data_IF_484327899615
#
_entry.id   IF_484327899615
#
_cell.length_a   1.000
_cell.length_b   1.000
_cell.length_c   1.000
_cell.angle_alpha   90.00
_cell.angle_beta   90.00
_cell.angle_gamma   90.00
#
_symmetry.space_group_name_H-M   'P 1'
#
loop_
_entity.id
_entity.type
_entity.pdbx_description
1 polymer ?
2 water ?
#
# COMPACT_ATOMS: atom_id res chain seq x y z
N UNK A 1 -4.15 9.01 -13.27
CA UNK A 1 -4.09 9.90 -12.12
C UNK A 1 -4.29 9.08 -10.82
N UNK A 2 -3.60 9.47 -9.76
CA UNK A 2 -3.67 8.78 -8.47
C UNK A 2 -4.42 9.62 -7.45
N UNK A 3 -5.00 8.94 -6.46
CA UNK A 3 -5.78 9.63 -5.45
C UNK A 3 -4.88 10.39 -4.45
N UNK A 4 -3.59 10.08 -4.42
CA UNK A 4 -2.71 10.55 -3.35
C UNK A 4 -2.70 12.06 -3.20
N UNK A 5 -2.62 12.81 -4.30
CA UNK A 5 -2.59 14.25 -4.15
C UNK A 5 -3.93 14.76 -3.65
N UNK A 6 -5.02 14.10 -4.04
CA UNK A 6 -6.34 14.48 -3.57
C UNK A 6 -6.48 14.26 -2.09
N UNK A 7 -5.94 13.14 -1.59
CA UNK A 7 -5.98 12.87 -0.17
C UNK A 7 -5.21 13.92 0.61
N UNK A 8 -4.07 14.36 0.06
CA UNK A 8 -3.30 15.41 0.72
C UNK A 8 -4.10 16.70 0.77
N UNK A 9 -4.77 17.04 -0.32
CA UNK A 9 -5.46 18.32 -0.37
C UNK A 9 -6.73 18.29 0.44
N UNK A 10 -7.41 17.14 0.47
CA UNK A 10 -8.68 17.02 1.17
C UNK A 10 -8.53 16.61 2.63
N UNK A 11 -7.54 15.80 2.97
CA UNK A 11 -7.53 15.27 4.36
C UNK A 11 -6.14 15.32 4.99
N UNK A 12 -5.13 15.65 4.21
CA UNK A 12 -3.79 15.80 4.79
C UNK A 12 -2.91 14.58 4.64
N UNK A 13 -1.87 14.51 5.45
CA UNK A 13 -0.89 13.42 5.39
C UNK A 13 -1.54 12.11 5.80
N UNK A 14 -2.44 12.13 6.75
CA UNK A 14 -2.97 10.85 7.29
C UNK A 14 -4.37 10.54 6.80
N UNK A 15 -4.62 10.75 5.52
CA UNK A 15 -5.94 10.51 4.91
C UNK A 15 -6.21 9.02 4.87
N UNK A 16 -7.48 8.67 4.98
CA UNK A 16 -7.89 7.25 4.92
C UNK A 16 -8.95 7.07 3.84
N UNK A 17 -9.17 5.84 3.41
CA UNK A 17 -10.20 5.54 2.43
C UNK A 17 -11.61 5.87 2.92
N UNK A 18 -11.85 5.73 4.22
CA UNK A 18 -13.18 6.01 4.75
C UNK A 18 -13.57 7.48 4.63
N UNK A 19 -12.60 8.40 4.72
CA UNK A 19 -12.92 9.80 4.53
C UNK A 19 -13.44 10.05 3.12
N UNK A 20 -12.95 9.27 2.15
CA UNK A 20 -13.43 9.36 0.78
C UNK A 20 -14.80 8.74 0.62
N UNK A 21 -15.09 7.66 1.36
CA UNK A 21 -16.36 6.98 1.20
C UNK A 21 -17.54 7.89 1.51
N UNK A 22 -17.32 8.92 2.30
CA UNK A 22 -18.36 9.83 2.73
C UNK A 22 -18.56 11.03 1.82
N UNK A 23 -17.74 11.21 0.78
CA UNK A 23 -17.95 12.27 -0.22
C UNK A 23 -18.07 11.74 -1.64
N UNK A 24 -17.84 10.46 -1.87
CA UNK A 24 -17.90 9.88 -3.20
C UNK A 24 -19.17 9.04 -3.34
N UNK A 25 -19.87 9.27 -4.44
CA UNK A 25 -21.11 8.60 -4.80
C UNK A 25 -20.93 7.94 -6.16
N UNK A 26 -21.63 6.83 -6.35
CA UNK A 26 -21.62 6.21 -7.65
C UNK A 26 -22.61 6.93 -8.56
N UNK A 27 -22.51 6.65 -9.86
CA UNK A 27 -23.28 7.39 -10.85
C UNK A 27 -24.77 7.37 -10.52
N UNK A 28 -25.23 6.22 -10.01
CA UNK A 28 -26.66 6.04 -9.64
C UNK A 28 -27.00 6.81 -8.36
N UNK A 29 -26.01 7.36 -7.67
CA UNK A 29 -26.35 8.14 -6.47
C UNK A 29 -26.13 7.35 -5.21
N UNK A 30 -25.67 6.13 -5.36
CA UNK A 30 -25.36 5.27 -4.20
C UNK A 30 -23.97 5.60 -3.68
N UNK A 31 -23.68 5.25 -2.43
CA UNK A 31 -22.35 5.51 -1.89
C UNK A 31 -21.31 4.56 -2.45
N UNK A 32 -20.10 5.08 -2.61
CA UNK A 32 -18.95 4.25 -2.97
C UNK A 32 -18.45 3.53 -1.73
N UNK A 33 -18.11 2.26 -1.90
CA UNK A 33 -17.79 1.40 -0.77
C UNK A 33 -16.33 1.56 -0.34
N UNK A 34 -16.09 1.49 0.97
CA UNK A 34 -14.74 1.66 1.52
C UNK A 34 -13.73 0.69 0.89
N UNK A 35 -14.15 -0.54 0.56
CA UNK A 35 -13.14 -1.48 0.06
C UNK A 35 -12.73 -1.17 -1.38
N UNK A 36 -13.59 -0.54 -2.17
CA UNK A 36 -13.13 -0.11 -3.48
C UNK A 36 -12.09 0.99 -3.33
N UNK A 37 -12.34 1.94 -2.45
CA UNK A 37 -11.38 3.02 -2.25
C UNK A 37 -10.11 2.49 -1.58
N UNK A 38 -10.25 1.54 -0.64
CA UNK A 38 -9.07 0.90 -0.08
C UNK A 38 -8.17 0.30 -1.16
N UNK A 39 -8.78 -0.36 -2.16
CA UNK A 39 -8.00 -0.88 -3.28
C UNK A 39 -7.29 0.24 -4.04
N UNK A 40 -7.97 1.36 -4.27
CA UNK A 40 -7.31 2.46 -4.98
C UNK A 40 -6.08 2.94 -4.24
N UNK A 41 -6.22 3.18 -2.94
CA UNK A 41 -5.09 3.63 -2.14
C UNK A 41 -4.03 2.56 -2.03
N UNK A 42 -4.44 1.32 -1.72
CA UNK A 42 -3.47 0.31 -1.38
C UNK A 42 -2.59 -0.07 -2.56
N UNK A 43 -3.16 -0.21 -3.75
CA UNK A 43 -2.37 -0.61 -4.91
C UNK A 43 -2.02 0.56 -5.82
N UNK A 44 -2.30 1.80 -5.40
CA UNK A 44 -2.00 3.00 -6.18
C UNK A 44 -2.58 2.99 -7.59
N UNK A 45 -3.88 2.71 -7.68
CA UNK A 45 -4.54 2.59 -8.97
C UNK A 45 -4.68 3.95 -9.65
N UNK A 46 -4.74 3.92 -10.97
CA UNK A 46 -5.16 5.07 -11.73
C UNK A 46 -6.65 5.34 -11.49
N UNK A 47 -7.01 6.62 -11.41
CA UNK A 47 -8.38 7.00 -11.14
C UNK A 47 -9.23 7.07 -12.41
N UNK A 48 -10.50 6.77 -12.25
CA UNK A 48 -11.52 6.85 -13.28
C UNK A 48 -12.02 8.29 -13.45
N UNK A 49 -12.48 8.62 -14.67
CA UNK A 49 -12.93 9.99 -14.95
C UNK A 49 -14.09 10.41 -14.08
N UNK A 50 -15.04 9.52 -13.83
CA UNK A 50 -16.17 9.88 -12.99
C UNK A 50 -15.69 10.27 -11.59
N UNK A 51 -14.68 9.57 -11.09
CA UNK A 51 -14.15 9.87 -9.77
C UNK A 51 -13.41 11.21 -9.78
N UNK A 52 -12.57 11.44 -10.78
CA UNK A 52 -11.79 12.68 -10.83
C UNK A 52 -12.70 13.89 -10.75
N UNK A 53 -13.85 13.85 -11.45
CA UNK A 53 -14.73 15.01 -11.45
C UNK A 53 -15.29 15.24 -10.07
N UNK A 54 -15.73 14.17 -9.40
CA UNK A 54 -16.29 14.34 -8.07
C UNK A 54 -15.26 14.91 -7.11
N UNK A 55 -14.01 14.45 -7.20
CA UNK A 55 -12.97 15.01 -6.36
C UNK A 55 -12.68 16.44 -6.75
N UNK A 56 -12.73 16.76 -8.05
CA UNK A 56 -12.53 18.14 -8.45
C UNK A 56 -13.59 19.03 -7.83
N UNK A 57 -14.85 18.57 -7.80
CA UNK A 57 -15.89 19.29 -7.08
C UNK A 57 -15.45 19.59 -5.65
N UNK A 58 -14.95 18.57 -4.96
CA UNK A 58 -14.57 18.74 -3.57
C UNK A 58 -13.49 19.79 -3.39
N UNK A 59 -12.47 19.76 -4.24
CA UNK A 59 -11.41 20.75 -4.15
C UNK A 59 -11.99 22.15 -4.27
N UNK A 60 -12.83 22.37 -5.28
CA UNK A 60 -13.33 23.70 -5.55
C UNK A 60 -14.23 24.21 -4.43
N UNK A 61 -15.06 23.35 -3.85
CA UNK A 61 -15.88 23.78 -2.71
C UNK A 61 -15.03 24.09 -1.48
N UNK A 62 -13.99 23.28 -1.23
CA UNK A 62 -13.13 23.51 -0.07
C UNK A 62 -12.40 24.84 -0.16
N UNK A 63 -11.87 25.18 -1.33
CA UNK A 63 -11.19 26.47 -1.45
C UNK A 63 -12.09 27.57 -0.95
N UNK A 64 -13.39 27.48 -1.29
CA UNK A 64 -14.30 28.54 -0.92
C UNK A 64 -14.48 28.56 0.59
N UNK A 65 -14.66 27.39 1.21
CA UNK A 65 -14.75 27.33 2.66
C UNK A 65 -13.44 27.77 3.30
N UNK A 66 -12.34 27.20 2.82
CA UNK A 66 -11.01 27.46 3.41
C UNK A 66 -10.56 28.89 3.21
N UNK A 67 -10.72 29.47 2.04
CA UNK A 67 -10.23 30.85 1.84
C UNK A 67 -11.07 31.80 2.68
N UNK A 68 -12.34 31.50 2.87
CA UNK A 68 -13.17 32.39 3.66
C UNK A 68 -12.78 32.36 5.12
N UNK A 69 -12.56 31.18 5.69
CA UNK A 69 -12.19 31.11 7.13
C UNK A 69 -10.93 31.92 7.40
N UNK A 70 -9.99 31.91 6.46
CA UNK A 70 -8.70 32.64 6.55
C UNK A 70 -8.91 34.15 6.56
N UNK A 71 -9.96 34.64 5.91
CA UNK A 71 -10.24 36.09 5.89
C UNK A 71 -10.84 36.52 7.23
N UNK A 72 -11.42 35.57 7.95
CA UNK A 72 -11.99 35.79 9.29
C UNK A 72 -10.89 35.67 10.33
N UNK A 73 -9.70 35.24 9.94
CA UNK A 73 -8.58 35.05 10.89
C UNK A 73 -7.39 35.89 10.46
N UNK A 74 -7.57 36.80 9.51
CA UNK A 74 -6.41 37.59 9.01
C UNK A 74 -5.91 38.59 10.03
N UNK A 75 -4.60 38.82 9.99
CA UNK A 75 -3.80 39.71 10.88
C UNK A 75 -4.25 39.51 12.32
N UNK A 76 -3.79 38.39 12.90
CA UNK A 76 -3.99 37.90 14.27
C UNK A 76 -4.41 39.00 15.24
N UNK B 1 -13.76 31.23 19.47
CA UNK B 1 -13.76 30.36 18.30
C UNK B 1 -13.95 28.91 18.64
N UNK B 2 -14.64 28.21 17.77
CA UNK B 2 -14.87 26.79 17.91
C UNK B 2 -14.07 26.06 16.85
N UNK B 3 -13.84 24.77 17.13
CA UNK B 3 -13.08 23.96 16.19
C UNK B 3 -13.91 23.66 14.95
N UNK B 4 -15.24 23.81 15.05
CA UNK B 4 -16.12 23.28 14.00
C UNK B 4 -15.77 23.85 12.63
N UNK B 5 -15.63 25.18 12.54
CA UNK B 5 -15.36 25.76 11.24
C UNK B 5 -14.01 25.32 10.70
N UNK B 6 -13.04 25.07 11.60
CA UNK B 6 -11.76 24.55 11.18
C UNK B 6 -11.91 23.16 10.60
N UNK B 7 -12.74 22.32 11.25
CA UNK B 7 -12.96 20.95 10.79
C UNK B 7 -13.55 20.86 9.40
N UNK B 8 -14.46 21.77 9.05
CA UNK B 8 -15.00 21.77 7.70
C UNK B 8 -13.90 22.02 6.68
N UNK B 9 -13.01 22.96 6.97
CA UNK B 9 -11.96 23.32 6.01
C UNK B 9 -10.81 22.32 5.98
N UNK B 10 -10.44 21.72 7.12
CA UNK B 10 -9.33 20.77 7.12
C UNK B 10 -9.76 19.34 6.83
N UNK B 11 -11.02 18.96 7.12
CA UNK B 11 -11.43 17.57 7.01
C UNK B 11 -12.83 17.33 6.45
N UNK B 12 -13.63 18.37 6.15
CA UNK B 12 -14.97 18.15 5.63
C UNK B 12 -16.02 17.97 6.71
N UNK B 13 -17.22 17.59 6.26
CA UNK B 13 -18.38 17.51 7.16
C UNK B 13 -18.17 16.52 8.29
N UNK B 14 -17.50 15.41 8.02
CA UNK B 14 -17.46 14.34 9.02
C UNK B 14 -16.09 14.25 9.68
N UNK B 15 -15.59 15.39 10.13
CA UNK B 15 -14.29 15.43 10.78
C UNK B 15 -14.38 14.80 12.16
N UNK B 16 -13.29 14.20 12.60
CA UNK B 16 -13.27 13.60 13.91
C UNK B 16 -12.22 14.26 14.79
N UNK B 17 -12.38 14.08 16.10
CA UNK B 17 -11.33 14.53 17.01
C UNK B 17 -10.03 13.81 16.70
N UNK B 18 -10.11 12.57 16.23
CA UNK B 18 -8.90 11.82 15.91
C UNK B 18 -8.14 12.48 14.77
N UNK B 19 -8.86 13.07 13.83
CA UNK B 19 -8.19 13.74 12.72
C UNK B 19 -7.36 14.94 13.21
N UNK B 20 -7.83 15.62 14.25
CA UNK B 20 -7.05 16.73 14.80
C UNK B 20 -5.86 16.22 15.61
N UNK B 21 -5.97 15.04 16.19
CA UNK B 21 -4.91 14.48 17.01
C UNK B 21 -3.61 14.23 16.23
N UNK B 22 -3.70 14.06 14.91
CA UNK B 22 -2.53 13.76 14.11
C UNK B 22 -1.81 15.02 13.63
N UNK B 23 -2.37 16.20 13.85
CA UNK B 23 -1.71 17.44 13.45
C UNK B 23 -1.58 18.43 14.59
N UNK B 24 -2.11 18.14 15.78
CA UNK B 24 -2.09 19.11 16.86
C UNK B 24 -0.96 18.80 17.85
N UNK B 25 -0.18 19.83 18.19
CA UNK B 25 0.98 19.70 19.07
C UNK B 25 0.78 20.58 20.29
N UNK B 26 1.18 20.08 21.45
CA UNK B 26 1.13 20.82 22.71
C UNK B 26 2.33 21.75 22.73
N UNK B 27 2.39 22.68 23.67
CA UNK B 27 3.54 23.61 23.68
C UNK B 27 4.85 22.86 23.97
N UNK B 28 4.83 21.92 24.90
CA UNK B 28 6.06 21.19 25.23
C UNK B 28 6.45 20.13 24.19
N UNK B 29 5.74 20.06 23.06
CA UNK B 29 6.07 19.18 21.97
C UNK B 29 5.33 17.86 21.95
N UNK B 30 4.52 17.56 22.97
CA UNK B 30 3.72 16.35 22.97
C UNK B 30 2.53 16.46 22.01
N UNK B 31 2.02 15.29 21.62
CA UNK B 31 0.80 15.25 20.83
C UNK B 31 -0.39 15.68 21.69
N UNK B 32 -1.31 16.42 21.10
CA UNK B 32 -2.56 16.72 21.79
C UNK B 32 -3.47 15.51 21.69
N UNK B 33 -4.15 15.20 22.79
CA UNK B 33 -4.90 13.95 22.90
C UNK B 33 -6.28 14.00 22.26
N UNK B 34 -6.63 12.88 21.62
CA UNK B 34 -7.93 12.73 20.97
C UNK B 34 -9.06 13.03 21.95
N UNK B 35 -8.90 12.65 23.21
CA UNK B 35 -9.98 12.83 24.17
C UNK B 35 -10.10 14.29 24.63
N UNK B 36 -9.00 15.05 24.55
CA UNK B 36 -9.04 16.47 24.86
C UNK B 36 -9.83 17.20 23.79
N UNK B 37 -9.56 16.86 22.53
CA UNK B 37 -10.24 17.45 21.41
C UNK B 37 -11.71 17.02 21.40
N UNK B 38 -11.98 15.76 21.75
CA UNK B 38 -13.37 15.35 21.87
C UNK B 38 -14.10 16.21 22.89
N UNK B 39 -13.46 16.52 24.02
CA UNK B 39 -14.07 17.42 24.99
C UNK B 39 -14.38 18.78 24.37
N UNK B 40 -13.51 19.26 23.49
CA UNK B 40 -13.80 20.53 22.83
C UNK B 40 -15.07 20.42 22.01
N UNK B 41 -15.20 19.33 21.25
CA UNK B 41 -16.41 19.15 20.46
C UNK B 41 -17.61 18.95 21.39
N UNK B 42 -17.48 18.07 22.39
CA UNK B 42 -18.65 17.72 23.21
C UNK B 42 -19.16 18.92 23.99
N UNK B 43 -18.26 19.77 24.49
CA UNK B 43 -18.70 20.92 25.26
C UNK B 43 -18.72 22.19 24.42
N UNK B 44 -18.46 22.08 23.12
CA UNK B 44 -18.45 23.24 22.20
C UNK B 44 -17.58 24.38 22.75
N UNK B 45 -16.37 24.04 23.20
CA UNK B 45 -15.53 25.04 23.86
C UNK B 45 -14.91 26.03 22.88
N UNK B 46 -14.68 27.25 23.36
CA UNK B 46 -13.81 28.17 22.65
C UNK B 46 -12.38 27.66 22.74
N UNK B 47 -11.63 27.83 21.66
CA UNK B 47 -10.26 27.34 21.58
C UNK B 47 -9.28 28.37 22.16
N UNK B 48 -8.16 27.87 22.70
CA UNK B 48 -7.11 28.76 23.17
C UNK B 48 -6.22 29.24 22.01
N UNK B 49 -5.47 30.31 22.29
CA UNK B 49 -4.65 30.94 21.27
C UNK B 49 -3.66 29.98 20.66
N UNK B 50 -3.04 29.13 21.48
CA UNK B 50 -2.05 28.21 20.93
C UNK B 50 -2.66 27.30 19.88
N UNK B 51 -3.86 26.77 20.13
CA UNK B 51 -4.48 25.88 19.15
C UNK B 51 -4.91 26.65 17.91
N UNK B 52 -5.50 27.84 18.09
CA UNK B 52 -5.89 28.66 16.95
C UNK B 52 -4.68 28.94 16.05
N UNK B 53 -3.53 29.28 16.65
CA UNK B 53 -2.35 29.52 15.84
C UNK B 53 -1.93 28.26 15.13
N UNK B 54 -1.92 27.13 15.84
CA UNK B 54 -1.52 25.87 15.22
C UNK B 54 -2.43 25.51 14.06
N UNK B 55 -3.73 25.65 14.26
CA UNK B 55 -4.73 25.37 13.20
C UNK B 55 -4.62 26.38 12.06
N UNK B 56 -4.29 27.64 12.35
CA UNK B 56 -4.20 28.68 11.29
C UNK B 56 -3.00 28.43 10.40
N UNK B 57 -1.95 27.81 10.92
CA UNK B 57 -0.76 27.41 10.13
C UNK B 57 -1.18 26.28 9.19
N UNK B 58 -1.95 25.32 9.69
CA UNK B 58 -2.41 24.23 8.85
C UNK B 58 -3.24 24.74 7.70
N UNK B 59 -4.11 25.71 7.96
CA UNK B 59 -4.98 26.26 6.90
C UNK B 59 -4.14 26.94 5.83
N UNK B 60 -3.12 27.68 6.21
CA UNK B 60 -2.29 28.36 5.20
C UNK B 60 -1.45 27.35 4.43
N UNK B 61 -1.08 26.25 5.06
CA UNK B 61 -0.29 25.21 4.36
C UNK B 61 -1.19 24.49 3.37
N UNK B 62 -2.42 24.17 3.76
CA UNK B 62 -3.39 23.44 2.91
C UNK B 62 -3.83 24.29 1.72
N UNK B 63 -3.97 25.59 1.90
CA UNK B 63 -4.34 26.52 0.79
C UNK B 63 -3.31 26.46 -0.33
N UNK B 64 -2.03 26.35 0.01
CA UNK B 64 -0.92 26.27 -0.98
C UNK B 64 -1.03 24.97 -1.76
N UNK B 65 -1.19 23.85 -1.07
CA UNK B 65 -1.30 22.49 -1.68
C UNK B 65 -2.52 22.42 -2.57
N UNK B 66 -3.66 22.91 -2.09
CA UNK B 66 -4.94 22.90 -2.81
C UNK B 66 -4.84 23.77 -4.05
N UNK B 67 -4.11 24.88 -3.98
CA UNK B 67 -3.99 25.80 -5.13
C UNK B 67 -3.08 25.18 -6.17
N UNK B 68 -2.08 24.41 -5.79
CA UNK B 68 -1.23 23.77 -6.79
C UNK B 68 -2.01 22.70 -7.52
N UNK B 69 -2.77 21.91 -6.78
CA UNK B 69 -3.61 20.88 -7.39
C UNK B 69 -4.61 21.49 -8.35
N UNK B 70 -5.31 22.54 -7.93
CA UNK B 70 -6.31 23.13 -8.80
C UNK B 70 -5.67 23.63 -10.08
N UNK B 71 -4.46 24.15 -9.98
CA UNK B 71 -3.77 24.66 -11.17
C UNK B 71 -3.43 23.51 -12.12
N UNK B 72 -2.90 22.43 -11.58
CA UNK B 72 -2.49 21.26 -12.40
C UNK B 72 -3.70 20.59 -13.04
N UNK B 73 -4.86 20.74 -12.45
CA UNK B 73 -6.02 20.03 -13.03
C UNK B 73 -6.90 21.02 -13.79
N UNK B 74 -6.49 22.27 -13.97
CA UNK B 74 -7.48 23.18 -14.62
C UNK B 74 -7.79 22.78 -16.04
N UNK B 75 -9.04 23.04 -16.40
CA UNK B 75 -9.71 22.77 -17.69
C UNK B 75 -9.55 21.29 -18.03
N UNK B 76 -10.40 20.48 -17.41
CA UNK B 76 -10.43 19.02 -17.57
C UNK B 76 -10.29 18.65 -19.05
N UNK C 1 21.83 13.24 14.63
CA UNK C 1 21.24 11.92 14.80
C UNK C 1 19.79 12.04 15.25
N UNK C 2 18.88 11.74 14.33
CA UNK C 2 17.44 11.78 14.56
C UNK C 2 16.85 10.38 14.66
N UNK C 3 15.64 10.29 15.24
CA UNK C 3 15.05 8.98 15.46
C UNK C 3 14.53 8.34 14.16
N UNK C 4 14.36 9.12 13.09
CA UNK C 4 13.58 8.62 11.95
C UNK C 4 14.14 7.31 11.42
N UNK C 5 15.45 7.25 11.20
CA UNK C 5 15.99 6.05 10.60
C UNK C 5 15.89 4.87 11.55
N UNK C 6 15.93 5.11 12.87
CA UNK C 6 15.73 3.99 13.79
C UNK C 6 14.31 3.46 13.68
N UNK C 7 13.33 4.35 13.62
CA UNK C 7 11.95 3.91 13.55
C UNK C 7 11.66 3.14 12.28
N UNK C 8 12.21 3.60 11.16
CA UNK C 8 12.01 2.89 9.91
C UNK C 8 12.59 1.50 9.99
N UNK C 9 13.75 1.37 10.63
CA UNK C 9 14.36 0.04 10.71
C UNK C 9 13.74 -0.81 11.82
N UNK C 10 13.38 -0.21 12.95
CA UNK C 10 12.88 -0.99 14.07
C UNK C 10 11.40 -1.27 13.97
N UNK C 11 10.62 -0.40 13.34
CA UNK C 11 9.17 -0.53 13.33
C UNK C 11 8.55 -0.19 12.00
N UNK C 12 9.30 0.34 11.03
CA UNK C 12 8.75 0.61 9.71
C UNK C 12 8.15 1.98 9.51
N UNK C 13 7.46 2.09 8.37
CA UNK C 13 6.91 3.37 7.91
C UNK C 13 5.95 3.96 8.94
N UNK C 14 5.19 3.12 9.63
CA UNK C 14 4.17 3.71 10.47
C UNK C 14 4.52 3.61 11.95
N UNK C 15 5.75 3.92 12.30
CA UNK C 15 6.15 3.83 13.67
C UNK C 15 5.55 4.96 14.50
N UNK C 16 5.29 4.66 15.78
CA UNK C 16 4.74 5.60 16.75
C UNK C 16 5.64 5.73 17.98
N UNK C 17 5.43 6.82 18.72
CA UNK C 17 6.16 7.04 19.95
C UNK C 17 5.89 5.91 20.93
N UNK C 18 4.70 5.31 20.88
CA UNK C 18 4.40 4.23 21.79
C UNK C 18 5.30 3.02 21.53
N UNK C 19 5.64 2.77 20.26
CA UNK C 19 6.54 1.66 19.97
C UNK C 19 7.93 1.88 20.56
N UNK C 20 8.40 3.12 20.57
CA UNK C 20 9.68 3.43 21.19
C UNK C 20 9.58 3.43 22.71
N UNK C 21 8.45 3.87 23.25
CA UNK C 21 8.28 3.94 24.68
C UNK C 21 8.33 2.57 25.33
N UNK C 22 8.05 1.52 24.58
CA UNK C 22 7.98 0.20 25.17
C UNK C 22 9.33 -0.52 25.19
N UNK C 23 10.35 0.09 24.59
CA UNK C 23 11.69 -0.50 24.57
C UNK C 23 12.75 0.44 25.13
N UNK C 24 12.41 1.65 25.50
CA UNK C 24 13.37 2.66 25.95
C UNK C 24 13.34 2.76 27.46
N UNK C 25 14.51 2.75 28.07
CA UNK C 25 14.65 2.76 29.52
C UNK C 25 15.43 4.00 29.92
N UNK C 26 15.06 4.59 31.05
CA UNK C 26 15.76 5.73 31.61
C UNK C 26 16.95 5.29 32.46
N UNK C 27 17.79 6.28 32.80
CA UNK C 27 18.97 6.03 33.62
C UNK C 27 18.58 5.41 34.96
N UNK C 28 17.52 5.93 35.59
CA UNK C 28 17.01 5.46 36.87
C UNK C 28 16.16 4.19 36.77
N UNK C 29 15.98 3.61 35.58
CA UNK C 29 15.27 2.36 35.43
C UNK C 29 13.79 2.46 35.06
N UNK C 30 13.24 3.68 35.05
CA UNK C 30 11.86 3.85 34.61
C UNK C 30 11.74 3.74 33.08
N UNK C 31 10.53 3.39 32.63
CA UNK C 31 10.27 3.48 31.20
C UNK C 31 10.16 4.96 30.82
N UNK C 32 10.56 5.27 29.59
CA UNK C 32 10.53 6.67 29.06
C UNK C 32 9.09 6.97 28.67
N UNK C 33 8.61 8.18 28.91
CA UNK C 33 7.19 8.49 28.58
C UNK C 33 7.04 8.78 27.09
N UNK C 34 5.91 8.36 26.54
CA UNK C 34 5.50 8.52 25.12
C UNK C 34 5.46 9.99 24.72
N UNK C 35 5.09 10.88 25.64
CA UNK C 35 5.06 12.35 25.43
C UNK C 35 6.47 12.89 25.27
N UNK C 36 7.48 12.25 25.86
CA UNK C 36 8.88 12.71 25.70
C UNK C 36 9.33 12.38 24.29
N UNK C 37 9.06 11.15 23.84
CA UNK C 37 9.36 10.66 22.50
C UNK C 37 8.52 11.39 21.45
N UNK C 38 7.28 11.70 21.77
CA UNK C 38 6.48 12.55 20.90
C UNK C 38 7.19 13.87 20.64
N UNK C 39 7.79 14.47 21.68
CA UNK C 39 8.58 15.67 21.45
C UNK C 39 9.72 15.37 20.49
N UNK C 40 10.43 14.27 20.71
CA UNK C 40 11.55 13.94 19.83
C UNK C 40 11.10 13.78 18.39
N UNK C 41 10.02 13.04 18.16
CA UNK C 41 9.53 12.88 16.79
C UNK C 41 8.98 14.20 16.25
N UNK C 42 8.13 14.87 17.03
CA UNK C 42 7.44 16.04 16.49
C UNK C 42 8.40 17.18 16.18
N UNK C 43 9.36 17.42 17.06
CA UNK C 43 10.27 18.55 16.94
C UNK C 43 11.63 18.16 16.37
N UNK C 44 11.78 16.93 15.83
CA UNK C 44 13.01 16.45 15.17
C UNK C 44 14.28 16.63 15.99
N UNK C 45 14.23 16.30 17.27
CA UNK C 45 15.37 16.54 18.13
C UNK C 45 16.52 15.55 17.91
N UNK C 46 17.73 16.04 18.16
CA UNK C 46 18.88 15.17 18.24
C UNK C 46 18.71 14.22 19.41
N UNK C 47 19.20 13.00 19.24
CA UNK C 47 19.06 11.96 20.24
C UNK C 47 20.19 11.98 21.27
N UNK C 48 19.85 11.49 22.46
CA UNK C 48 20.76 11.30 23.57
C UNK C 48 21.71 10.11 23.35
N UNK C 49 22.91 10.18 23.92
CA UNK C 49 23.83 9.06 23.81
C UNK C 49 23.27 7.81 24.48
N UNK C 50 22.64 7.99 25.63
CA UNK C 50 22.03 6.88 26.34
C UNK C 50 20.93 6.24 25.51
N UNK C 51 20.12 7.08 24.85
CA UNK C 51 19.05 6.57 23.99
C UNK C 51 19.65 5.89 22.75
N UNK C 52 20.64 6.53 22.12
CA UNK C 52 21.25 5.94 20.93
C UNK C 52 21.75 4.54 21.22
N UNK C 53 22.43 4.37 22.35
CA UNK C 53 23.04 3.08 22.61
C UNK C 53 21.96 2.01 22.76
N UNK C 54 20.85 2.33 23.44
CA UNK C 54 19.79 1.35 23.62
C UNK C 54 19.20 0.92 22.30
N UNK C 55 19.01 1.86 21.39
CA UNK C 55 18.47 1.53 20.09
C UNK C 55 19.44 0.63 19.32
N UNK C 56 20.74 0.90 19.45
CA UNK C 56 21.72 0.07 18.77
C UNK C 56 21.62 -1.37 19.22
N UNK C 57 21.52 -1.60 20.53
CA UNK C 57 21.29 -2.95 21.01
C UNK C 57 20.09 -3.59 20.29
N UNK C 58 18.97 -2.86 20.20
CA UNK C 58 17.78 -3.41 19.56
C UNK C 58 18.04 -3.80 18.10
N UNK C 59 18.71 -2.95 17.33
CA UNK C 59 18.97 -3.28 15.93
C UNK C 59 19.81 -4.55 15.82
N UNK C 60 20.86 -4.65 16.62
CA UNK C 60 21.76 -5.80 16.52
C UNK C 60 21.05 -7.09 16.93
N UNK C 61 20.16 -7.00 17.93
CA UNK C 61 19.36 -8.15 18.31
C UNK C 61 18.39 -8.51 17.20
N UNK C 62 17.79 -7.49 16.59
CA UNK C 62 16.81 -7.72 15.53
C UNK C 62 17.46 -8.31 14.29
N UNK C 63 18.66 -7.84 13.95
CA UNK C 63 19.37 -8.35 12.78
C UNK C 63 19.45 -9.87 12.81
N UNK C 64 19.72 -10.45 13.99
CA UNK C 64 19.81 -11.90 14.07
C UNK C 64 18.43 -12.53 13.93
N UNK C 65 17.43 -11.98 14.61
CA UNK C 65 16.08 -12.55 14.51
C UNK C 65 15.64 -12.53 13.05
N UNK C 66 15.86 -11.39 12.40
CA UNK C 66 15.45 -11.25 11.01
C UNK C 66 16.28 -12.13 10.09
N UNK C 67 17.60 -12.15 10.29
CA UNK C 67 18.45 -12.98 9.45
C UNK C 67 18.02 -14.44 9.49
N UNK C 68 17.70 -14.95 10.68
CA UNK C 68 17.36 -16.37 10.81
C UNK C 68 16.07 -16.68 10.09
N UNK C 69 15.06 -15.81 10.25
CA UNK C 69 13.79 -16.00 9.57
C UNK C 69 13.98 -16.03 8.06
N UNK C 70 14.76 -15.08 7.53
CA UNK C 70 15.02 -15.09 6.10
C UNK C 70 15.74 -16.36 5.68
N UNK C 71 16.66 -16.85 6.52
CA UNK C 71 17.37 -18.07 6.20
C UNK C 71 16.41 -19.25 6.16
N UNK C 72 15.49 -19.31 7.12
CA UNK C 72 14.57 -20.43 7.19
C UNK C 72 13.54 -20.43 6.08
N UNK C 73 13.22 -19.29 5.51
CA UNK C 73 12.14 -19.24 4.50
C UNK C 73 12.72 -19.09 3.10
N UNK C 74 14.02 -19.26 2.91
CA UNK C 74 14.53 -18.94 1.56
C UNK C 74 14.03 -19.89 0.48
N UNK C 75 13.87 -19.32 -0.71
CA UNK C 75 13.48 -20.02 -1.94
C UNK C 75 12.16 -20.76 -1.82
N UNK C 76 11.07 -20.01 -1.91
CA UNK C 76 9.65 -20.42 -1.81
C UNK C 76 9.44 -21.90 -2.09
N UNK D 1 2.36 -22.27 9.56
CA UNK D 1 3.25 -21.22 10.08
C UNK D 1 2.47 -20.28 10.98
N UNK D 2 3.09 -19.80 12.04
CA UNK D 2 2.43 -18.87 12.94
C UNK D 2 3.06 -17.49 12.79
N UNK D 3 2.27 -16.47 13.13
CA UNK D 3 2.72 -15.09 12.93
C UNK D 3 3.75 -14.63 13.94
N UNK D 4 3.96 -15.37 15.04
CA UNK D 4 4.71 -14.85 16.19
C UNK D 4 6.13 -14.40 15.81
N UNK D 5 6.90 -15.25 15.11
CA UNK D 5 8.24 -14.82 14.76
C UNK D 5 8.21 -13.70 13.73
N UNK D 6 7.18 -13.66 12.90
CA UNK D 6 7.04 -12.53 12.03
C UNK D 6 6.88 -11.25 12.84
N UNK D 7 6.10 -11.31 13.93
CA UNK D 7 5.94 -10.13 14.76
C UNK D 7 7.23 -9.72 15.44
N UNK D 8 7.96 -10.70 15.98
CA UNK D 8 9.22 -10.41 16.66
C UNK D 8 10.23 -9.78 15.73
N UNK D 9 10.28 -10.24 14.49
CA UNK D 9 11.29 -9.71 13.57
C UNK D 9 10.90 -8.35 13.05
N UNK D 10 9.61 -8.14 12.80
CA UNK D 10 9.15 -6.92 12.17
C UNK D 10 8.90 -5.79 13.13
N UNK D 11 8.58 -6.11 14.39
CA UNK D 11 8.16 -5.09 15.34
C UNK D 11 8.64 -5.30 16.77
N UNK D 12 9.32 -6.41 17.08
CA UNK D 12 9.85 -6.67 18.41
C UNK D 12 8.84 -7.32 19.34
N UNK D 13 9.23 -7.41 20.62
CA UNK D 13 8.43 -8.16 21.59
C UNK D 13 7.00 -7.65 21.66
N UNK D 14 6.80 -6.35 21.53
CA UNK D 14 5.49 -5.77 21.81
C UNK D 14 4.70 -5.46 20.54
N UNK D 15 4.66 -6.41 19.61
CA UNK D 15 4.02 -6.19 18.31
C UNK D 15 2.50 -6.13 18.47
N UNK D 16 1.85 -5.35 17.62
CA UNK D 16 0.41 -5.17 17.67
C UNK D 16 -0.26 -5.58 16.37
N UNK D 17 -1.57 -5.76 16.44
CA UNK D 17 -2.37 -6.14 15.26
C UNK D 17 -2.42 -4.97 14.31
N UNK D 18 -2.22 -3.77 14.83
CA UNK D 18 -2.28 -2.52 14.05
C UNK D 18 -1.08 -2.44 13.13
N UNK D 19 0.10 -2.63 13.66
CA UNK D 19 1.29 -2.57 12.82
C UNK D 19 1.23 -3.55 11.67
N UNK D 20 0.56 -4.68 11.87
CA UNK D 20 0.37 -5.62 10.78
C UNK D 20 -0.70 -5.13 9.79
N UNK D 21 -1.72 -4.44 10.31
CA UNK D 21 -2.82 -3.99 9.47
C UNK D 21 -2.34 -2.99 8.44
N UNK D 22 -1.25 -2.31 8.72
CA UNK D 22 -0.75 -1.27 7.83
C UNK D 22 0.18 -1.83 6.78
N UNK D 23 0.47 -3.12 6.81
CA UNK D 23 1.30 -3.76 5.80
C UNK D 23 0.62 -4.95 5.14
N UNK D 24 -0.59 -5.32 5.55
CA UNK D 24 -1.30 -6.48 5.01
C UNK D 24 -2.45 -6.07 4.11
N UNK D 25 -2.50 -6.67 2.92
CA UNK D 25 -3.46 -6.37 1.87
C UNK D 25 -4.25 -7.63 1.53
N UNK D 26 -5.52 -7.47 1.16
CA UNK D 26 -6.27 -8.62 0.68
C UNK D 26 -5.88 -8.87 -0.77
N UNK D 27 -6.23 -10.08 -1.26
CA UNK D 27 -5.88 -10.39 -2.65
C UNK D 27 -6.49 -9.37 -3.59
N UNK D 28 -7.76 -9.00 -3.35
CA UNK D 28 -8.43 -8.01 -4.17
C UNK D 28 -8.01 -6.58 -3.85
N UNK D 29 -7.09 -6.34 -2.92
CA UNK D 29 -6.60 -4.99 -2.67
C UNK D 29 -7.20 -4.25 -1.48
N UNK D 30 -8.19 -4.80 -0.78
CA UNK D 30 -8.63 -4.17 0.45
C UNK D 30 -7.58 -4.38 1.55
N UNK D 31 -7.69 -3.61 2.63
CA UNK D 31 -6.75 -3.82 3.74
C UNK D 31 -7.31 -4.94 4.61
N UNK D 32 -6.43 -5.76 5.19
CA UNK D 32 -6.86 -6.90 6.03
C UNK D 32 -7.46 -6.35 7.32
N UNK D 33 -8.62 -6.87 7.72
CA UNK D 33 -9.40 -6.47 8.91
C UNK D 33 -8.57 -6.61 10.18
N UNK D 34 -8.82 -5.77 11.17
CA UNK D 34 -7.98 -5.85 12.39
C UNK D 34 -8.42 -6.99 13.32
N UNK D 35 -9.66 -7.44 13.23
CA UNK D 35 -10.14 -8.55 14.08
C UNK D 35 -9.67 -9.89 13.51
N UNK D 36 -9.31 -9.92 12.24
CA UNK D 36 -8.83 -11.15 11.58
C UNK D 36 -7.41 -11.45 12.01
N UNK D 37 -6.63 -10.40 12.20
CA UNK D 37 -5.21 -10.40 12.64
C UNK D 37 -5.20 -10.70 14.13
N UNK D 38 -6.11 -10.09 14.88
CA UNK D 38 -6.23 -10.37 16.33
C UNK D 38 -6.39 -11.89 16.50
N UNK D 39 -7.23 -12.54 15.69
CA UNK D 39 -7.43 -13.99 15.73
C UNK D 39 -6.14 -14.77 15.49
N UNK D 40 -5.34 -14.33 14.53
CA UNK D 40 -4.07 -15.01 14.23
C UNK D 40 -3.13 -14.95 15.44
N UNK D 41 -3.01 -13.78 16.05
CA UNK D 41 -2.18 -13.61 17.24
C UNK D 41 -2.77 -14.32 18.44
N UNK D 42 -4.05 -14.05 18.73
CA UNK D 42 -4.66 -14.54 19.96
C UNK D 42 -4.89 -16.05 19.94
N UNK D 43 -5.32 -16.60 18.80
CA UNK D 43 -5.63 -18.02 18.71
C UNK D 43 -4.49 -18.82 18.08
N UNK D 44 -3.33 -18.20 17.88
CA UNK D 44 -2.15 -18.88 17.31
C UNK D 44 -2.48 -19.65 16.04
N UNK D 45 -3.14 -18.97 15.11
CA UNK D 45 -3.62 -19.60 13.87
C UNK D 45 -2.47 -19.91 12.92
N UNK D 46 -2.63 -21.00 12.16
CA UNK D 46 -1.74 -21.22 11.04
C UNK D 46 -2.01 -20.17 9.95
N UNK D 47 -0.96 -19.68 9.33
CA UNK D 47 -1.07 -18.58 8.39
C UNK D 47 -1.42 -19.03 6.98
N UNK D 48 -2.06 -18.12 6.26
CA UNK D 48 -2.38 -18.31 4.86
C UNK D 48 -1.14 -18.15 3.99
N UNK D 49 -1.12 -18.79 2.83
CA UNK D 49 0.05 -18.71 1.92
C UNK D 49 0.14 -17.33 1.31
N UNK D 50 -0.99 -16.68 1.06
CA UNK D 50 -0.97 -15.31 0.59
C UNK D 50 -0.41 -14.37 1.66
N UNK D 51 -0.78 -14.59 2.92
CA UNK D 51 -0.29 -13.71 3.97
C UNK D 51 1.21 -13.88 4.16
N UNK D 52 1.69 -15.12 4.19
CA UNK D 52 3.13 -15.42 4.37
C UNK D 52 3.99 -14.72 3.34
N UNK D 53 3.52 -14.61 2.10
CA UNK D 53 4.29 -13.95 1.05
C UNK D 53 4.37 -12.45 1.31
N UNK D 54 3.26 -11.86 1.71
CA UNK D 54 3.24 -10.45 2.03
C UNK D 54 4.19 -10.15 3.16
N UNK D 55 4.20 -11.03 4.17
CA UNK D 55 5.09 -10.86 5.31
C UNK D 55 6.55 -10.96 4.87
N UNK D 56 6.84 -11.83 3.92
CA UNK D 56 8.22 -11.97 3.39
C UNK D 56 8.68 -10.69 2.69
N UNK D 57 7.84 -10.06 1.89
CA UNK D 57 8.21 -8.77 1.30
C UNK D 57 8.69 -7.81 2.37
N UNK D 58 7.92 -7.64 3.44
CA UNK D 58 8.32 -6.72 4.48
C UNK D 58 9.67 -7.11 5.03
N UNK D 59 9.85 -8.40 5.34
CA UNK D 59 11.13 -8.85 5.88
C UNK D 59 12.27 -8.51 4.93
N UNK D 60 12.12 -8.85 3.65
CA UNK D 60 13.22 -8.62 2.72
C UNK D 60 13.53 -7.13 2.55
N UNK D 61 12.49 -6.28 2.51
CA UNK D 61 12.68 -4.84 2.43
C UNK D 61 13.36 -4.31 3.69
N UNK D 62 12.94 -4.81 4.85
CA UNK D 62 13.56 -4.31 6.08
C UNK D 62 15.02 -4.71 6.19
N UNK D 63 15.37 -5.90 5.71
CA UNK D 63 16.73 -6.37 5.79
C UNK D 63 17.71 -5.31 5.27
N UNK D 64 17.39 -4.66 4.15
CA UNK D 64 18.32 -3.67 3.62
C UNK D 64 18.34 -2.41 4.48
N UNK D 65 17.17 -1.95 4.93
CA UNK D 65 17.13 -0.77 5.79
C UNK D 65 17.96 -1.01 7.04
N UNK D 66 17.79 -2.20 7.63
CA UNK D 66 18.47 -2.57 8.87
C UNK D 66 19.97 -2.65 8.64
N UNK D 67 20.39 -3.25 7.53
CA UNK D 67 21.81 -3.35 7.23
C UNK D 67 22.45 -1.99 7.09
N UNK D 68 21.84 -1.09 6.33
CA UNK D 68 22.49 0.19 6.09
C UNK D 68 22.59 1.01 7.37
N UNK D 69 21.53 1.01 8.16
CA UNK D 69 21.55 1.75 9.42
C UNK D 69 22.69 1.27 10.30
N UNK D 70 22.84 -0.04 10.39
CA UNK D 70 23.93 -0.61 11.18
C UNK D 70 25.30 -0.20 10.64
N UNK D 71 25.47 -0.21 9.32
CA UNK D 71 26.75 0.23 8.78
C UNK D 71 26.97 1.72 9.03
N UNK D 72 25.91 2.51 9.00
CA UNK D 72 26.02 3.94 9.24
C UNK D 72 26.38 4.25 10.68
N UNK D 73 26.10 3.35 11.60
CA UNK D 73 26.41 3.55 13.01
C UNK D 73 27.57 2.69 13.48
N UNK D 74 28.29 2.02 12.59
CA UNK D 74 29.32 1.11 13.03
C UNK D 74 30.44 1.89 13.73
N UNK D 75 31.11 1.19 14.63
CA UNK D 75 32.24 1.72 15.38
C UNK D 75 33.37 0.72 15.45
N UNK D 76 33.07 -0.57 15.30
CA UNK D 76 34.04 -1.63 15.16
C UNK D 76 34.87 -1.32 13.93
N UNK E 1 -18.89 -12.20 -24.81
CA UNK E 1 -18.14 -11.35 -23.89
C UNK E 1 -17.07 -10.53 -24.58
N UNK E 2 -16.38 -9.79 -23.72
CA UNK E 2 -15.24 -8.98 -24.08
C UNK E 2 -13.94 -9.65 -23.71
N UNK E 3 -12.88 -9.27 -24.43
CA UNK E 3 -11.58 -9.87 -24.23
C UNK E 3 -10.95 -9.46 -22.89
N UNK E 4 -11.47 -8.43 -22.22
CA UNK E 4 -10.75 -7.87 -21.07
C UNK E 4 -10.52 -8.93 -19.98
N UNK E 5 -11.56 -9.69 -19.65
CA UNK E 5 -11.40 -10.66 -18.56
C UNK E 5 -10.42 -11.75 -18.97
N UNK E 6 -10.35 -12.03 -20.25
CA UNK E 6 -9.42 -13.06 -20.72
C UNK E 6 -7.99 -12.55 -20.64
N UNK E 7 -7.79 -11.28 -20.95
CA UNK E 7 -6.47 -10.68 -20.91
C UNK E 7 -5.90 -10.63 -19.52
N UNK E 8 -6.70 -10.28 -18.54
CA UNK E 8 -6.20 -10.17 -17.14
C UNK E 8 -5.77 -11.53 -16.62
N UNK E 9 -6.53 -12.57 -16.93
CA UNK E 9 -6.28 -13.92 -16.38
C UNK E 9 -5.22 -14.65 -17.19
N UNK E 10 -5.02 -14.27 -18.44
CA UNK E 10 -4.00 -14.96 -19.24
C UNK E 10 -2.72 -14.13 -19.26
N UNK E 11 -2.79 -12.81 -19.15
CA UNK E 11 -1.54 -12.05 -19.32
C UNK E 11 -1.31 -10.97 -18.27
N UNK E 12 -2.22 -10.79 -17.31
CA UNK E 12 -2.00 -9.75 -16.27
C UNK E 12 -2.56 -8.40 -16.65
N UNK E 13 -2.34 -7.38 -15.81
CA UNK E 13 -2.93 -6.08 -16.14
C UNK E 13 -2.45 -5.53 -17.46
N UNK E 14 -1.21 -5.83 -17.84
CA UNK E 14 -0.59 -5.13 -18.95
C UNK E 14 -0.58 -5.95 -20.22
N UNK E 15 -1.72 -6.60 -20.50
CA UNK E 15 -1.83 -7.45 -21.68
C UNK E 15 -1.91 -6.61 -22.95
N UNK E 16 -1.35 -7.15 -24.02
CA UNK E 16 -1.32 -6.45 -25.29
C UNK E 16 -2.08 -7.25 -26.33
N UNK E 17 -2.47 -6.58 -27.40
CA UNK E 17 -3.03 -7.30 -28.51
C UNK E 17 -2.02 -8.30 -29.07
N UNK E 18 -0.73 -7.98 -29.01
CA UNK E 18 0.25 -8.85 -29.60
C UNK E 18 0.33 -10.20 -28.88
N UNK E 19 0.16 -10.21 -27.56
CA UNK E 19 0.21 -11.46 -26.81
C UNK E 19 -0.90 -12.42 -27.21
N UNK E 20 -2.02 -11.84 -27.63
CA UNK E 20 -3.19 -12.64 -28.05
C UNK E 20 -3.01 -13.15 -29.48
N UNK E 21 -2.21 -12.48 -30.29
CA UNK E 21 -1.95 -12.92 -31.65
C UNK E 21 -1.10 -14.19 -31.75
N UNK E 22 -0.28 -14.50 -30.75
CA UNK E 22 0.59 -15.66 -30.84
C UNK E 22 -0.10 -16.92 -30.37
N UNK E 23 -1.35 -16.81 -29.97
CA UNK E 23 -2.09 -18.00 -29.48
C UNK E 23 -3.40 -18.16 -30.24
N UNK E 24 -3.82 -17.15 -31.00
CA UNK E 24 -5.12 -17.20 -31.68
C UNK E 24 -4.92 -17.46 -33.17
N UNK E 25 -5.66 -18.44 -33.69
CA UNK E 25 -5.56 -18.88 -35.08
C UNK E 25 -6.92 -18.70 -35.73
N UNK E 26 -6.92 -18.40 -37.03
CA UNK E 26 -8.14 -18.24 -37.82
C UNK E 26 -8.70 -19.59 -38.21
N UNK E 27 -9.96 -19.61 -38.69
CA UNK E 27 -10.51 -20.88 -39.16
C UNK E 27 -9.59 -21.51 -40.20
N UNK E 28 -9.10 -20.66 -41.11
CA UNK E 28 -8.19 -21.05 -42.21
C UNK E 28 -6.83 -21.49 -41.67
N UNK E 29 -6.65 -21.48 -40.36
CA UNK E 29 -5.39 -21.95 -39.76
C UNK E 29 -4.29 -20.92 -39.79
N UNK E 30 -4.61 -19.69 -40.15
CA UNK E 30 -3.60 -18.62 -40.19
C UNK E 30 -3.61 -17.87 -38.87
N UNK E 31 -2.52 -17.18 -38.56
CA UNK E 31 -2.48 -16.41 -37.34
C UNK E 31 -3.42 -15.22 -37.54
N UNK E 32 -4.12 -14.87 -36.48
CA UNK E 32 -4.89 -13.63 -36.43
C UNK E 32 -3.88 -12.51 -36.16
N UNK E 33 -3.91 -11.44 -36.97
CA UNK E 33 -2.90 -10.34 -36.83
C UNK E 33 -3.27 -9.36 -35.74
N UNK E 34 -2.28 -8.63 -35.22
CA UNK E 34 -2.42 -7.72 -34.08
C UNK E 34 -3.57 -6.68 -34.14
N UNK E 35 -3.77 -6.14 -35.33
CA UNK E 35 -4.78 -5.10 -35.66
C UNK E 35 -6.19 -5.63 -35.50
N UNK E 36 -6.43 -6.88 -35.87
CA UNK E 36 -7.80 -7.33 -35.75
C UNK E 36 -8.14 -7.45 -34.27
N UNK E 37 -7.19 -7.95 -33.49
CA UNK E 37 -7.39 -8.06 -32.06
C UNK E 37 -7.45 -6.68 -31.40
N UNK E 38 -6.56 -5.77 -31.79
CA UNK E 38 -6.64 -4.39 -31.28
C UNK E 38 -7.99 -3.77 -31.62
N UNK E 39 -8.49 -4.04 -32.82
CA UNK E 39 -9.80 -3.56 -33.22
C UNK E 39 -10.89 -4.01 -32.26
N UNK E 40 -10.79 -5.25 -31.76
CA UNK E 40 -11.77 -5.77 -30.80
C UNK E 40 -11.76 -4.93 -29.52
N UNK E 41 -10.58 -4.56 -29.04
CA UNK E 41 -10.46 -3.76 -27.83
C UNK E 41 -11.09 -2.37 -28.01
N UNK E 42 -10.79 -1.71 -29.14
CA UNK E 42 -11.19 -0.32 -29.34
C UNK E 42 -12.72 -0.16 -29.39
N UNK E 43 -13.40 -1.07 -30.05
CA UNK E 43 -14.85 -1.12 -30.26
C UNK E 43 -15.58 -1.93 -29.24
N UNK E 44 -14.91 -2.31 -28.14
CA UNK E 44 -15.52 -3.07 -27.04
C UNK E 44 -16.32 -4.23 -27.62
N UNK E 45 -15.73 -4.86 -28.64
CA UNK E 45 -16.45 -5.85 -29.45
C UNK E 45 -16.60 -7.18 -28.72
N UNK E 46 -17.75 -7.81 -28.93
CA UNK E 46 -17.98 -9.18 -28.50
C UNK E 46 -17.16 -10.17 -29.31
N UNK E 47 -16.68 -11.23 -28.65
CA UNK E 47 -15.85 -12.25 -29.28
C UNK E 47 -16.71 -13.34 -29.96
N UNK E 48 -16.15 -13.95 -31.01
CA UNK E 48 -16.77 -15.07 -31.71
C UNK E 48 -16.65 -16.36 -30.93
N UNK E 49 -17.55 -17.29 -31.23
CA UNK E 49 -17.48 -18.60 -30.60
C UNK E 49 -16.15 -19.26 -30.89
N UNK E 50 -15.66 -19.07 -32.11
CA UNK E 50 -14.37 -19.59 -32.50
C UNK E 50 -13.26 -19.01 -31.62
N UNK E 51 -13.33 -17.72 -31.32
CA UNK E 51 -12.28 -17.10 -30.51
C UNK E 51 -12.36 -17.57 -29.06
N UNK E 52 -13.55 -17.51 -28.47
CA UNK E 52 -13.72 -17.87 -27.06
C UNK E 52 -13.23 -19.30 -26.80
N UNK E 53 -13.54 -20.23 -27.70
CA UNK E 53 -13.18 -21.63 -27.47
C UNK E 53 -11.67 -21.78 -27.36
N UNK E 54 -10.92 -21.16 -28.28
CA UNK E 54 -9.48 -21.25 -28.20
C UNK E 54 -9.00 -20.66 -26.88
N UNK E 55 -9.60 -19.58 -26.48
CA UNK E 55 -9.19 -18.92 -25.23
C UNK E 55 -9.49 -19.82 -24.03
N UNK E 56 -10.61 -20.53 -24.03
CA UNK E 56 -10.90 -21.46 -22.93
C UNK E 56 -9.84 -22.54 -22.85
N UNK E 57 -9.44 -23.10 -23.99
CA UNK E 57 -8.36 -24.08 -24.00
C UNK E 57 -7.13 -23.52 -23.28
N UNK E 58 -6.71 -22.35 -23.72
CA UNK E 58 -5.52 -21.72 -23.12
C UNK E 58 -5.74 -21.58 -21.62
N UNK E 59 -6.92 -21.15 -21.18
CA UNK E 59 -7.25 -20.97 -19.74
C UNK E 59 -7.19 -22.30 -19.01
N UNK E 60 -7.84 -23.32 -19.56
CA UNK E 60 -7.92 -24.61 -18.87
C UNK E 60 -6.54 -25.23 -18.72
N UNK E 61 -5.74 -25.15 -19.79
CA UNK E 61 -4.38 -25.64 -19.73
C UNK E 61 -3.55 -24.79 -18.78
N UNK E 62 -3.74 -23.48 -18.84
CA UNK E 62 -3.01 -22.55 -17.96
C UNK E 62 -3.29 -22.87 -16.49
N UNK E 63 -4.54 -23.18 -16.17
CA UNK E 63 -4.91 -23.47 -14.78
C UNK E 63 -4.06 -24.56 -14.17
N UNK E 64 -3.76 -25.62 -14.91
CA UNK E 64 -3.01 -26.72 -14.31
C UNK E 64 -1.57 -26.30 -14.07
N UNK E 65 -0.97 -25.62 -15.03
CA UNK E 65 0.40 -25.16 -14.87
C UNK E 65 0.52 -24.31 -13.62
N UNK E 66 -0.46 -23.42 -13.41
CA UNK E 66 -0.46 -22.51 -12.27
C UNK E 66 -0.55 -23.26 -10.95
N UNK E 67 -1.45 -24.24 -10.87
CA UNK E 67 -1.64 -25.01 -9.64
C UNK E 67 -0.34 -25.71 -9.21
N UNK E 68 0.39 -26.28 -10.17
CA UNK E 68 1.59 -27.01 -9.77
C UNK E 68 2.67 -26.09 -9.26
N UNK E 69 2.85 -24.91 -9.88
CA UNK E 69 3.84 -23.95 -9.36
C UNK E 69 3.51 -23.59 -7.92
N UNK E 70 2.27 -23.20 -7.68
CA UNK E 70 1.87 -22.77 -6.34
C UNK E 70 2.02 -23.90 -5.34
N UNK E 71 1.72 -25.12 -5.74
CA UNK E 71 1.77 -26.25 -4.79
C UNK E 71 3.21 -26.61 -4.45
N UNK E 72 4.11 -26.47 -5.40
CA UNK E 72 5.54 -26.76 -5.18
C UNK E 72 6.19 -25.62 -4.40
N UNK E 73 5.53 -24.47 -4.36
CA UNK E 73 6.07 -23.29 -3.65
C UNK E 73 5.27 -22.96 -2.38
N UNK E 74 4.37 -23.79 -1.87
CA UNK E 74 3.62 -23.33 -0.68
C UNK E 74 4.47 -23.21 0.60
N UNK E 75 4.01 -22.35 1.51
CA UNK E 75 4.70 -22.04 2.78
C UNK E 75 6.12 -21.65 2.41
N UNK E 76 6.22 -20.65 1.57
CA UNK E 76 7.53 -20.18 1.08
C UNK E 76 8.46 -19.93 2.26
N UNK F 1 15.68 -21.89 -8.44
CA UNK F 1 14.46 -21.51 -9.18
C UNK F 1 14.87 -20.71 -10.42
N UNK F 2 14.43 -21.16 -11.58
CA UNK F 2 14.71 -20.50 -12.84
C UNK F 2 13.46 -19.75 -13.27
N UNK F 3 13.64 -18.72 -14.11
CA UNK F 3 12.48 -17.94 -14.51
C UNK F 3 11.55 -18.73 -15.42
N UNK F 4 12.01 -19.88 -15.95
CA UNK F 4 11.25 -20.55 -16.99
C UNK F 4 9.86 -20.98 -16.52
N UNK F 5 9.78 -21.69 -15.41
CA UNK F 5 8.47 -22.20 -14.97
C UNK F 5 7.50 -21.06 -14.67
N UNK F 6 8.02 -19.98 -14.10
CA UNK F 6 7.25 -18.79 -13.72
C UNK F 6 6.68 -18.10 -14.95
N UNK F 7 7.48 -18.03 -16.00
CA UNK F 7 7.08 -17.36 -17.24
C UNK F 7 5.92 -18.04 -17.93
N UNK F 8 5.93 -19.36 -18.07
CA UNK F 8 4.78 -20.02 -18.73
C UNK F 8 3.51 -19.91 -17.89
N UNK F 9 3.62 -19.99 -16.57
CA UNK F 9 2.44 -19.89 -15.71
C UNK F 9 1.81 -18.49 -15.80
N UNK F 10 2.64 -17.45 -15.78
CA UNK F 10 2.11 -16.07 -15.88
C UNK F 10 1.95 -15.60 -17.32
N UNK F 11 2.76 -16.06 -18.27
CA UNK F 11 2.66 -15.49 -19.64
C UNK F 11 2.49 -16.50 -20.78
N UNK F 12 2.53 -17.80 -20.53
CA UNK F 12 2.41 -18.77 -21.61
C UNK F 12 3.72 -19.02 -22.32
N UNK F 13 3.62 -19.74 -23.45
CA UNK F 13 4.83 -20.12 -24.18
C UNK F 13 5.62 -18.91 -24.66
N UNK F 14 4.95 -17.80 -24.94
CA UNK F 14 5.64 -16.70 -25.60
C UNK F 14 5.91 -15.55 -24.65
N UNK F 15 6.43 -15.85 -23.47
CA UNK F 15 6.73 -14.80 -22.51
C UNK F 15 8.00 -14.06 -22.91
N UNK F 16 8.03 -12.77 -22.62
CA UNK F 16 9.18 -11.92 -22.86
C UNK F 16 9.63 -11.32 -21.54
N UNK F 17 10.87 -10.85 -21.51
CA UNK F 17 11.30 -10.08 -20.35
C UNK F 17 10.47 -8.81 -20.23
N UNK F 18 9.99 -8.26 -21.35
CA UNK F 18 9.25 -7.00 -21.28
C UNK F 18 7.95 -7.17 -20.49
N UNK F 19 7.28 -8.30 -20.64
CA UNK F 19 6.10 -8.53 -19.81
C UNK F 19 6.48 -8.65 -18.34
N UNK F 20 7.67 -9.17 -18.05
CA UNK F 20 8.12 -9.26 -16.67
C UNK F 20 8.50 -7.89 -16.12
N UNK F 21 9.12 -7.04 -16.95
CA UNK F 21 9.57 -5.75 -16.47
C UNK F 21 8.39 -4.91 -16.01
N UNK F 22 7.19 -5.23 -16.48
CA UNK F 22 6.00 -4.47 -16.14
C UNK F 22 5.35 -4.91 -14.85
N UNK F 23 5.87 -5.94 -14.19
CA UNK F 23 5.32 -6.35 -12.89
C UNK F 23 6.36 -6.36 -11.77
N UNK F 24 7.64 -6.23 -12.08
CA UNK F 24 8.73 -6.38 -11.11
C UNK F 24 9.35 -5.04 -10.73
N UNK F 25 9.56 -4.85 -9.43
CA UNK F 25 10.18 -3.65 -8.89
C UNK F 25 11.36 -4.07 -8.02
N UNK F 26 12.45 -3.27 -8.04
CA UNK F 26 13.45 -3.57 -7.03
C UNK F 26 13.04 -2.89 -5.72
N UNK F 27 13.76 -3.25 -4.66
CA UNK F 27 13.30 -3.02 -3.29
C UNK F 27 12.88 -1.56 -3.02
N UNK F 28 13.62 -0.63 -3.61
CA UNK F 28 13.47 0.84 -3.43
C UNK F 28 12.19 1.37 -4.07
N UNK F 29 11.49 0.57 -4.86
CA UNK F 29 10.24 1.04 -5.47
C UNK F 29 10.40 1.38 -6.93
N UNK F 30 11.61 1.22 -7.46
CA UNK F 30 11.85 1.42 -8.91
C UNK F 30 11.45 0.17 -9.69
N UNK F 31 11.38 0.31 -11.00
CA UNK F 31 10.95 -0.78 -11.91
C UNK F 31 12.20 -1.51 -12.34
N UNK F 32 12.06 -2.78 -12.67
CA UNK F 32 13.26 -3.48 -13.18
C UNK F 32 13.34 -3.12 -14.67
N UNK F 33 14.54 -2.88 -15.15
CA UNK F 33 14.83 -2.59 -16.56
C UNK F 33 14.58 -3.89 -17.33
N UNK F 34 14.01 -3.82 -18.53
CA UNK F 34 13.72 -5.05 -19.30
C UNK F 34 15.01 -5.82 -19.58
N UNK F 35 16.11 -5.15 -19.91
CA UNK F 35 17.38 -5.86 -20.18
C UNK F 35 17.91 -6.57 -18.94
N UNK F 36 17.66 -6.03 -17.74
CA UNK F 36 18.12 -6.72 -16.51
C UNK F 36 17.45 -8.08 -16.44
N UNK F 37 16.15 -8.14 -16.72
CA UNK F 37 15.35 -9.40 -16.73
C UNK F 37 15.82 -10.27 -17.90
N UNK F 38 16.07 -9.66 -19.06
CA UNK F 38 16.55 -10.40 -20.26
C UNK F 38 17.92 -11.00 -19.95
N UNK F 39 18.76 -10.27 -19.24
CA UNK F 39 20.06 -10.80 -18.79
C UNK F 39 19.81 -12.02 -17.91
N UNK F 40 18.81 -12.05 -17.04
CA UNK F 40 18.58 -13.29 -16.26
C UNK F 40 18.24 -14.44 -17.20
N UNK F 41 17.37 -14.22 -18.18
CA UNK F 41 16.97 -15.27 -19.12
C UNK F 41 18.19 -15.77 -19.88
N UNK F 42 19.03 -14.85 -20.34
CA UNK F 42 20.19 -15.23 -21.14
C UNK F 42 21.14 -16.11 -20.33
N UNK F 43 21.32 -15.82 -19.05
CA UNK F 43 22.38 -16.56 -18.30
C UNK F 43 21.86 -17.73 -17.47
N UNK F 44 20.60 -18.10 -17.56
CA UNK F 44 20.07 -19.14 -16.66
C UNK F 44 20.37 -18.76 -15.20
N UNK F 45 20.08 -17.51 -14.82
CA UNK F 45 20.39 -17.09 -13.45
C UNK F 45 19.40 -17.72 -12.50
N UNK F 46 19.86 -18.12 -11.33
CA UNK F 46 18.92 -18.47 -10.29
C UNK F 46 18.22 -17.19 -9.81
N UNK F 47 16.95 -17.32 -9.49
CA UNK F 47 16.22 -16.14 -9.01
C UNK F 47 16.55 -15.95 -7.53
N UNK F 48 16.63 -14.71 -7.09
CA UNK F 48 16.77 -14.41 -5.68
C UNK F 48 15.39 -14.34 -5.01
N UNK F 49 15.39 -14.50 -3.69
CA UNK F 49 14.19 -14.53 -2.83
C UNK F 49 13.31 -13.31 -3.05
N UNK F 50 13.87 -12.15 -3.31
CA UNK F 50 13.08 -10.95 -3.55
C UNK F 50 12.24 -11.09 -4.82
N UNK F 51 12.83 -11.67 -5.87
CA UNK F 51 12.08 -11.86 -7.10
C UNK F 51 11.04 -12.96 -6.94
N UNK F 52 11.44 -14.08 -6.37
CA UNK F 52 10.54 -15.24 -6.17
C UNK F 52 9.27 -14.84 -5.44
N UNK F 53 9.33 -13.97 -4.42
CA UNK F 53 8.14 -13.62 -3.67
C UNK F 53 7.19 -12.80 -4.51
N UNK F 54 7.70 -11.82 -5.27
CA UNK F 54 6.81 -11.00 -6.08
C UNK F 54 6.07 -11.85 -7.11
N UNK F 55 6.78 -12.78 -7.74
CA UNK F 55 6.15 -13.67 -8.70
C UNK F 55 5.13 -14.58 -8.00
N UNK F 56 5.43 -14.96 -6.76
CA UNK F 56 4.45 -15.75 -5.99
C UNK F 56 3.24 -14.88 -5.72
N UNK F 57 3.45 -13.62 -5.35
CA UNK F 57 2.33 -12.70 -5.20
C UNK F 57 1.46 -12.73 -6.43
N UNK F 58 2.10 -12.52 -7.58
CA UNK F 58 1.50 -12.49 -8.93
C UNK F 58 0.76 -13.78 -9.26
N UNK F 59 1.27 -14.94 -8.88
CA UNK F 59 0.57 -16.20 -9.09
C UNK F 59 -0.71 -16.25 -8.26
N UNK F 60 -0.59 -15.88 -6.97
CA UNK F 60 -1.73 -16.00 -6.06
C UNK F 60 -2.88 -15.07 -6.44
N UNK F 61 -2.56 -13.86 -6.94
CA UNK F 61 -3.61 -12.98 -7.46
C UNK F 61 -4.24 -13.55 -8.73
N UNK F 62 -3.43 -14.15 -9.59
CA UNK F 62 -3.88 -14.73 -10.89
C UNK F 62 -4.81 -15.91 -10.65
N UNK F 63 -4.50 -16.73 -9.67
CA UNK F 63 -5.31 -17.90 -9.36
C UNK F 63 -6.79 -17.53 -9.22
N UNK F 64 -7.09 -16.41 -8.55
CA UNK F 64 -8.47 -16.00 -8.33
C UNK F 64 -9.12 -15.54 -9.63
N UNK F 65 -8.39 -14.75 -10.42
CA UNK F 65 -8.93 -14.29 -11.70
C UNK F 65 -9.28 -15.49 -12.57
N UNK F 66 -8.35 -16.43 -12.68
CA UNK F 66 -8.51 -17.61 -13.52
C UNK F 66 -9.62 -18.51 -12.97
N UNK F 67 -9.69 -18.66 -11.66
CA UNK F 67 -10.77 -19.42 -11.05
C UNK F 67 -12.13 -18.89 -11.47
N UNK F 68 -12.32 -17.60 -11.29
CA UNK F 68 -13.62 -16.94 -11.56
C UNK F 68 -14.01 -16.98 -13.03
N UNK F 69 -13.08 -16.69 -13.95
CA UNK F 69 -13.39 -16.65 -15.39
C UNK F 69 -13.80 -18.03 -15.90
N UNK F 70 -13.09 -19.08 -15.49
CA UNK F 70 -13.42 -20.46 -15.90
C UNK F 70 -14.78 -20.87 -15.35
N UNK F 71 -15.12 -20.42 -14.16
CA UNK F 71 -16.40 -20.66 -13.48
C UNK F 71 -17.52 -20.00 -14.29
N UNK F 72 -17.23 -18.87 -14.92
CA UNK F 72 -18.25 -18.12 -15.69
C UNK F 72 -18.33 -18.66 -17.13
N UNK F 73 -17.44 -19.58 -17.49
CA UNK F 73 -17.40 -20.21 -18.83
C UNK F 73 -17.76 -21.70 -18.77
N UNK F 74 -18.27 -22.20 -17.66
CA UNK F 74 -18.53 -23.65 -17.50
C UNK F 74 -19.60 -24.21 -18.42
N UNK F 75 -19.36 -25.41 -18.95
CA UNK F 75 -20.25 -26.21 -19.81
C UNK F 75 -20.78 -25.38 -20.97
N UNK F 76 -19.91 -25.02 -21.92
CA UNK F 76 -20.21 -24.22 -23.13
C UNK F 76 -21.64 -24.43 -23.61
#
# INVERSE_FOLDING_TARGET
MKIHEFGLALFGEHYSANQFAKILINKDGSNVDRKTIQNWINRDQDLNDWVIVQLKEELLKREVILKNLLTNLSQAIMMKKLTILSKVTKDAKATAKYDESLKSGDVITYRSEDGVLLEGIISFAKKWESQRYSNLPVVEIVKLEHHHHHHHH
MKIHEFGLALFGEHYSANQFAKILINKDGSNVDRKTIQNWINRDQDLNDWVIVQLKEELLKREVILKNLLTNLSQAIMMKKLTILSKVTKDAKATAKYDESLKSGDVITYRSEDGVLLEGIISFAKKWESQRYSNLPVVEIVKLEHHHHHHHH
MKIHEFGLALFGEHYSANQFAKILINKDGSNVDRKTIQNWINRDQDLNDWVIVQLKEELLKREVILKNLLTNLSQAIMMKKLTILSKVTKDAKATAKYDESLKSGDVITYRSEDGVLLEGIISFAKKWESQRYSNLPVVEIVKLEHHHHHHHH
MKIHEFGLALFGEHYSANQFAKILINKDGSNVDRKTIQNWINRDQDLNDWVIVQLKEELLKREVILKNLLTNLSQAIMMKKLTILSKVTKDAKATAKYDESLKSGDVITYRSEDGVLLEGIISFAKKWESQRYSNLPVVEIVKLEHHHHHHHH
MKIHEFGLALFGEHYSANQFAKILINKDGSNVDRKTIQNWINRDQDLNDWVIVQLKEELLKREVILKNLLTNLSQAIMMKKLTILSKVTKDAKATAKYDESLKSGDVITYRSEDGVLLEGIISFAKKWESQRYSNLPVVEIVKLEHHHHHHHH
MKIHEFGLALFGEHYSANQFAKILINKDGSNVDRKTIQNWINRDQDLNDWVIVQLKEELLKREVILKNLLTNLSQAIMMKKLTILSKVTKDAKATAKYDESLKSGDVITYRSEDGVLLEGIISFAKKWESQRYSNLPVVEIVKLEHHHHHHHH
#
